data_IF_207744228537
#
_entry.id   IF_207744228537
#
_cell.length_a   1.000
_cell.length_b   1.000
_cell.length_c   1.000
_cell.angle_alpha   90.00
_cell.angle_beta   90.00
_cell.angle_gamma   90.00
#
_symmetry.space_group_name_H-M   'P 1'
#
loop_
_entity.id
_entity.type
_entity.pdbx_description
1 polymer ?
#
# COMPACT_ATOMS: atom_id res chain seq x y z
N UNK A 1 -12.29 -21.62 -3.04
CA UNK A 1 -12.08 -20.28 -4.11
C UNK A 1 -11.16 -19.84 -4.24
N UNK A 2 -11.06 -19.59 -5.45
CA UNK A 2 -9.71 -19.23 -6.32
C UNK A 2 -9.49 -17.67 -5.87
N UNK A 3 -8.67 -17.26 -5.97
CA UNK A 3 -7.85 -15.66 -6.06
C UNK A 3 -7.66 -15.92 -7.23
N UNK A 4 -8.14 -14.49 -7.57
CA UNK A 4 -7.67 -13.84 -9.01
C UNK A 4 -6.85 -12.71 -9.54
N UNK A 5 -6.91 -12.23 -7.96
CA UNK A 5 -5.48 -11.03 -8.19
C UNK A 5 -5.21 -11.18 -6.75
N UNK A 6 -3.81 -10.57 -6.82
CA UNK A 6 -3.41 -9.68 -5.46
C UNK A 6 -2.67 -8.20 -5.45
N UNK A 7 -3.57 -7.35 -5.05
CA UNK A 7 -3.20 -5.98 -4.70
C UNK A 7 -2.02 -5.61 -3.62
N UNK A 8 -1.29 -6.45 -3.19
CA UNK A 8 -0.34 -6.07 -2.21
C UNK A 8 0.66 -6.93 -2.14
N UNK A 9 1.97 -6.54 -3.15
CA UNK A 9 2.94 -7.05 -3.00
C UNK A 9 4.60 -6.14 -3.40
N UNK A 10 5.54 -6.63 -2.84
CA UNK A 10 7.14 -5.92 -3.08
C UNK A 10 7.81 -6.99 -3.85
N UNK A 11 8.45 -5.94 -4.22
CA UNK A 11 9.81 -6.54 -5.01
C UNK A 11 11.15 -6.17 -4.28
N UNK A 12 12.62 -6.18 -4.51
CA UNK A 12 13.55 -5.55 -4.00
C UNK A 12 13.82 -4.73 -3.76
N UNK A 13 12.92 -3.81 -4.38
CA UNK A 13 12.51 -2.11 -4.21
C UNK A 13 12.40 -1.44 -2.91
N UNK A 14 11.38 -2.47 -2.34
CA UNK A 14 11.65 -2.45 -0.83
C UNK A 14 12.02 -2.52 0.06
N UNK A 15 13.36 -3.17 -0.30
CA UNK A 15 14.64 -3.25 0.93
C UNK A 15 14.26 -4.66 1.41
N UNK A 16 13.20 -5.23 1.48
CA UNK A 16 13.03 -6.87 2.04
C UNK A 16 12.60 -7.90 1.93
N UNK A 17 12.34 -7.64 0.04
CA UNK A 17 11.80 -8.39 -0.38
C UNK A 17 12.79 -9.06 -1.61
N UNK A 18 12.52 -10.22 -2.22
CA UNK A 18 13.78 -10.48 -2.96
C UNK A 18 13.67 -10.91 -4.12
N UNK A 19 12.25 -10.78 -4.55
CA UNK A 19 12.09 -10.88 -6.32
C UNK A 19 11.90 -9.35 -7.12
N UNK A 20 12.14 -9.55 -8.60
CA UNK A 20 11.75 -9.08 -9.50
C UNK A 20 10.53 -8.38 -10.00
N UNK A 21 10.12 -7.48 -10.36
CA UNK A 21 8.87 -7.14 -10.72
C UNK A 21 8.49 -8.41 -11.99
N UNK A 22 9.22 -8.93 -12.86
CA UNK A 22 9.17 -10.16 -13.57
C UNK A 22 9.12 -11.23 -13.41
N UNK A 23 10.00 -11.34 -12.08
CA UNK A 23 9.70 -13.24 -11.20
C UNK A 23 8.63 -13.04 -10.58
N UNK A 24 7.78 -11.88 -10.14
CA UNK A 24 6.49 -11.85 -9.63
C UNK A 24 5.55 -11.86 -10.13
N UNK A 25 5.57 -11.22 -11.42
CA UNK A 25 4.52 -11.20 -12.35
C UNK A 25 4.14 -12.72 -13.15
N UNK A 26 5.64 -13.46 -13.24
CA UNK A 26 5.60 -14.94 -13.63
C UNK A 26 5.05 -15.73 -12.86
N UNK A 27 5.81 -15.66 -11.50
CA UNK A 27 4.73 -16.65 -10.49
C UNK A 27 3.53 -16.19 -10.28
N UNK A 28 2.59 -15.09 -10.15
CA UNK A 28 1.64 -14.54 -10.21
C UNK A 28 0.70 -15.23 -11.58
N UNK A 29 1.16 -14.94 -12.77
CA UNK A 29 0.86 -15.69 -14.02
C UNK A 29 0.78 -17.27 -14.03
N UNK A 30 1.80 -18.19 -13.43
CA UNK A 30 1.91 -19.91 -13.10
C UNK A 30 1.10 -19.72 -12.26
N UNK A 31 0.33 -19.23 -11.02
CA UNK A 31 -0.74 -19.66 -10.29
C UNK A 31 -1.80 -19.30 -10.75
N UNK A 32 -2.14 -18.55 -11.93
CA UNK A 32 -3.39 -18.41 -12.47
C UNK A 32 -4.00 -17.14 -11.68
N UNK A 33 -3.48 -15.99 -11.24
CA UNK A 33 -3.89 -14.84 -11.37
C UNK A 33 -3.84 -13.97 -12.62
N UNK A 34 -4.75 -12.84 -12.33
CA UNK A 34 -5.56 -12.51 -13.62
C UNK A 34 -4.77 -10.63 -13.32
N UNK A 35 -4.72 -10.14 -12.30
CA UNK A 35 -4.21 -9.21 -11.77
C UNK A 35 -3.02 -9.13 -10.72
N UNK A 36 -2.05 -8.30 -10.87
CA UNK A 36 -1.19 -7.93 -9.56
C UNK A 36 -0.99 -6.64 -9.35
N UNK A 37 -0.85 -6.27 -8.17
CA UNK A 37 -0.54 -5.07 -8.25
C UNK A 37 1.28 -5.14 -7.22
N UNK A 38 1.92 -4.20 -7.92
CA UNK A 38 3.35 -4.31 -7.20
C UNK A 38 3.33 -2.79 -6.41
N UNK A 39 3.51 -2.93 -5.01
CA UNK A 39 3.04 -1.73 -4.29
C UNK A 39 4.22 -1.89 -3.08
N UNK A 40 5.09 -1.03 -3.70
CA UNK A 40 6.51 -1.13 -2.92
C UNK A 40 6.66 0.27 -2.15
N UNK A 41 7.33 0.35 -0.32
CA UNK A 41 7.08 0.71 0.68
C UNK A 41 7.50 2.32 -0.05
N UNK A 42 6.86 3.26 0.11
CA UNK A 42 7.54 4.52 0.79
C UNK A 42 8.49 4.79 1.58
N UNK A 43 8.85 5.69 1.25
CA UNK A 43 9.92 6.44 2.05
C UNK A 43 9.76 6.37 3.23
N UNK A 44 10.76 6.07 4.38
CA UNK A 44 10.86 6.09 5.53
C UNK A 44 11.22 4.59 6.63
N UNK A 45 10.38 3.67 5.19
CA UNK A 45 10.92 2.08 5.58
C UNK A 45 12.42 2.01 4.97
N UNK A 46 13.15 1.27 6.33
CA UNK A 46 15.14 1.20 6.10
C UNK A 46 15.36 0.10 4.78
N UNK A 47 15.91 0.64 3.91
CA UNK A 47 15.90 -0.26 2.75
C UNK A 47 15.34 -0.07 1.02
N UNK A 48 14.06 0.69 1.46
CA UNK A 48 13.00 1.24 0.29
C UNK A 48 14.01 1.92 -0.43
N UNK A 49 13.34 1.80 -1.68
CA UNK A 49 13.62 2.87 -3.02
C UNK A 49 13.53 4.29 -2.83
N UNK A 50 14.25 5.32 -3.17
CA UNK A 50 13.40 6.67 -3.36
C UNK A 50 12.17 7.06 -4.47
N UNK A 51 12.24 8.04 -3.94
CA UNK A 51 10.87 8.63 -5.31
C UNK A 51 10.77 8.82 -6.26
N UNK A 52 12.35 8.51 -6.58
CA UNK A 52 12.61 8.91 -8.24
C UNK A 52 12.10 7.34 -9.22
N UNK A 53 12.11 6.59 -7.92
CA UNK A 53 11.45 4.71 -8.59
C UNK A 53 9.87 4.65 -8.85
N UNK A 54 9.13 5.58 -8.31
CA UNK A 54 7.63 5.86 -8.27
C UNK A 54 7.10 6.60 -9.50
N UNK A 55 8.69 7.74 -9.90
CA UNK A 55 7.96 8.29 -10.93
C UNK A 55 8.00 7.55 -12.49
N UNK A 56 9.20 6.69 -11.91
CA UNK A 56 9.57 5.97 -13.33
C UNK A 56 8.52 4.93 -13.74
N UNK A 57 7.86 4.34 -12.62
CA UNK A 57 7.26 3.14 -12.65
C UNK A 57 5.71 3.27 -13.94
N UNK A 58 5.82 4.45 -13.84
CA UNK A 58 4.60 4.86 -15.62
C UNK A 58 5.19 3.94 -17.31
N UNK A 59 6.69 3.62 -16.71
CA UNK A 59 7.48 3.01 -18.41
C UNK A 59 7.29 1.89 -18.02
N UNK A 60 7.17 0.70 -17.20
CA UNK A 60 6.84 -0.47 -17.10
C UNK A 60 5.65 -0.71 -17.54
N UNK A 61 5.52 -1.69 -19.02
CA UNK A 61 4.43 -2.98 -19.37
C UNK A 61 3.28 -2.94 -18.09
N UNK A 62 2.30 -2.34 -18.47
CA UNK A 62 1.37 -2.87 -17.43
C UNK A 62 0.14 -3.86 -18.06
N UNK A 63 1.14 -5.26 -18.87
CA UNK A 63 0.80 -6.21 -18.85
C UNK A 63 2.24 -6.86 -19.26
N UNK A 64 2.43 -8.18 -18.65
CA UNK A 64 2.87 -9.56 -18.73
C UNK A 64 2.70 -10.86 -18.39
N UNK A 65 2.93 -11.78 -18.83
CA UNK A 65 3.16 -13.29 -19.10
C UNK A 65 1.38 -13.07 -19.13
N UNK A 66 0.96 -12.29 -19.77
CA UNK A 66 -0.66 -12.62 -20.18
C UNK A 66 -1.42 -12.31 -18.78
N UNK A 67 -1.10 -11.84 -18.02
CA UNK A 67 -2.08 -11.01 -16.60
C UNK A 67 -1.49 -9.51 -16.71
N UNK A 68 -2.52 -9.07 -15.79
CA UNK A 68 -2.19 -7.27 -16.06
C UNK A 68 -1.36 -7.33 -14.17
N UNK A 69 -1.21 -5.77 -14.92
CA UNK A 69 -0.16 -5.09 -13.65
C UNK A 69 -0.49 -3.72 -13.06
N UNK A 70 -0.94 -3.53 -11.94
CA UNK A 70 -0.67 -2.08 -11.02
C UNK A 70 0.09 -1.76 -10.45
N UNK A 71 1.09 -0.94 -10.85
CA UNK A 71 1.73 0.03 -9.75
C UNK A 71 1.62 0.59 -8.86
N UNK A 72 2.20 0.90 -7.59
CA UNK A 72 1.72 1.55 -6.65
C UNK A 72 2.70 2.03 -5.98
N UNK A 73 2.09 2.14 -4.67
CA UNK A 73 3.19 2.12 -3.31
C UNK A 73 2.61 2.04 -1.71
N UNK A 74 2.85 1.39 -0.99
CA UNK A 74 2.18 1.15 0.41
C UNK A 74 3.01 2.22 1.40
N UNK A 75 1.88 3.06 1.16
CA UNK A 75 2.32 4.69 1.68
C UNK A 75 2.40 4.48 3.51
N UNK A 76 3.26 5.29 3.91
CA UNK A 76 3.36 5.28 5.71
C UNK A 76 2.25 6.38 6.16
N UNK A 77 1.26 6.01 7.13
CA UNK A 77 0.91 7.24 7.77
C UNK A 77 1.66 7.58 9.11
N UNK A 78 1.62 8.87 8.95
CA UNK A 78 3.05 9.44 10.01
C UNK A 78 2.59 9.77 11.18
N UNK A 79 2.06 10.16 11.15
CA UNK A 79 1.12 10.97 12.45
C UNK A 79 -0.51 10.76 12.57
N UNK A 80 -1.10 11.29 14.16
CA UNK A 80 -2.56 10.96 14.18
C UNK A 80 -3.12 11.81 13.35
N UNK A 81 -2.61 12.87 12.58
CA UNK A 81 -3.75 13.02 11.75
C UNK A 81 -3.88 13.10 10.06
N UNK A 82 -3.38 11.39 10.19
CA UNK A 82 -3.00 10.86 8.80
C UNK A 82 -1.98 11.31 8.11
N UNK A 83 -1.39 11.84 8.09
CA UNK A 83 -0.63 12.68 7.41
C UNK A 83 0.12 11.20 6.54
N UNK A 84 0.33 11.68 5.31
CA UNK A 84 1.18 10.83 4.34
C UNK A 84 2.71 10.85 3.98
N UNK A 85 3.48 9.87 3.69
CA UNK A 85 4.87 9.86 3.87
C UNK A 85 5.39 10.41 2.16
N UNK A 86 4.48 10.21 1.10
CA UNK A 86 4.31 10.48 0.26
C UNK A 86 4.06 11.60 -0.31
N UNK A 87 4.32 12.77 -1.02
CA UNK A 87 4.32 13.85 -1.90
C UNK A 87 2.20 13.85 -2.65
N UNK A 88 1.37 14.31 -2.91
CA UNK A 88 0.17 13.93 -2.86
C UNK A 88 0.26 14.38 -4.14
N UNK A 89 1.14 15.28 -4.93
CA UNK A 89 1.01 15.33 -6.78
C UNK A 89 1.55 13.99 -7.23
N UNK A 90 2.59 13.36 -6.46
CA UNK A 90 3.31 11.82 -6.56
C UNK A 90 2.41 10.60 -6.32
N UNK A 91 1.66 10.93 -5.52
CA UNK A 91 0.42 9.85 -5.00
C UNK A 91 -0.34 9.91 -6.59
N UNK A 92 -0.94 11.03 -7.10
CA UNK A 92 -2.47 11.46 -7.99
C UNK A 92 -2.13 10.96 -9.00
N UNK A 93 -0.23 11.53 -9.60
CA UNK A 93 -0.07 11.56 -10.93
C UNK A 93 0.81 9.91 -11.53
N UNK A 94 1.31 9.46 -10.75
CA UNK A 94 2.17 8.16 -11.16
C UNK A 94 1.63 6.53 -9.95
N UNK A 95 0.63 6.70 -8.89
CA UNK A 95 0.22 5.60 -8.64
C UNK A 95 -1.06 4.83 -9.67
N UNK A 96 -1.05 3.87 -9.50
CA UNK A 96 -2.23 3.15 -10.54
C UNK A 96 -3.23 2.76 -9.21
N UNK A 97 -2.50 2.06 -8.08
CA UNK A 97 -2.99 1.62 -6.85
C UNK A 97 -2.36 2.39 -5.41
N UNK A 98 -3.25 2.64 -4.39
CA UNK A 98 -2.27 3.68 -3.31
C UNK A 98 -3.42 3.34 -2.55
N UNK A 99 -1.66 2.35 -1.75
CA UNK A 99 -2.06 1.80 -0.20
C UNK A 99 -1.44 2.80 1.44
N UNK A 100 -2.47 2.71 2.44
CA UNK A 100 -1.78 3.48 3.09
C UNK A 100 -1.65 2.17 4.66
N UNK A 101 -0.69 2.77 5.44
CA UNK A 101 -0.48 1.53 6.53
C UNK A 101 0.58 2.13 7.67
N UNK A 102 0.33 1.67 9.15
CA UNK A 102 1.00 2.28 9.59
C UNK A 102 2.05 1.42 9.92
N UNK A 103 3.55 1.58 10.03
CA UNK A 103 4.71 1.28 10.36
C UNK A 103 5.30 1.40 11.33
N UNK A 104 5.65 0.57 12.09
CA UNK A 104 6.61 1.24 13.33
C UNK A 104 8.14 1.90 13.16
N UNK A 105 8.83 1.67 11.67
CA UNK A 105 9.48 2.98 11.74
C UNK A 105 9.37 4.11 11.21
N UNK A 106 8.36 4.53 11.08
CA UNK A 106 7.94 5.85 10.88
C UNK A 106 6.29 6.35 11.12
N UNK A 107 6.08 6.13 12.66
CA UNK A 107 4.83 6.37 13.18
C UNK A 107 5.33 6.00 14.82
N UNK A 108 4.90 7.15 15.74
CA UNK A 108 5.12 7.05 17.02
C UNK A 108 3.49 6.19 17.58
N UNK A 109 3.36 4.97 17.88
CA UNK A 109 2.37 4.39 18.49
C UNK A 109 2.03 4.85 19.72
N UNK A 110 0.63 5.24 19.76
CA UNK A 110 -0.43 6.08 20.21
C UNK A 110 -1.48 5.27 21.45
N UNK A 111 -1.83 5.90 21.74
CA UNK A 111 -3.46 5.28 22.54
C UNK A 111 -3.98 4.83 21.50
N UNK A 112 -4.94 3.84 21.36
CA UNK A 112 -6.37 3.31 21.14
C UNK A 112 -6.65 4.05 20.46
N UNK A 113 -7.28 5.03 20.76
CA UNK A 113 -8.30 6.54 20.31
C UNK A 113 -6.81 7.46 19.19
N UNK A 114 -5.88 7.38 19.41
CA UNK A 114 -5.06 8.12 18.59
C UNK A 114 -4.56 7.21 17.30
N UNK A 115 -4.33 6.23 17.31
CA UNK A 115 -4.13 5.30 16.24
C UNK A 115 -5.50 5.07 15.53
N UNK A 116 -6.55 4.57 16.27
CA UNK A 116 -7.70 4.51 15.20
C UNK A 116 -7.67 6.14 14.28
N UNK A 117 -7.77 6.90 15.44
CA UNK A 117 -8.29 8.22 14.37
C UNK A 117 -6.87 8.41 13.07
N UNK A 118 -5.74 8.10 13.35
CA UNK A 118 -5.21 8.06 12.36
C UNK A 118 -4.99 7.19 11.22
N UNK A 119 -5.85 5.58 11.14
CA UNK A 119 -6.11 4.98 9.90
C UNK A 119 -7.51 5.67 10.01
N UNK A 120 -8.50 6.20 10.75
CA UNK A 120 -10.01 6.78 9.58
C UNK A 120 -9.30 8.14 9.12
N UNK A 121 -8.27 9.02 9.25
CA UNK A 121 -7.75 10.16 8.55
C UNK A 121 -7.22 9.50 7.24
N UNK A 122 -6.79 8.70 7.35
CA UNK A 122 -6.27 8.00 6.04
C UNK A 122 -7.49 7.36 4.87
N UNK A 123 -8.46 6.51 5.61
CA UNK A 123 -9.47 6.40 4.96
C UNK A 123 -10.25 7.81 4.31
N UNK A 124 -10.45 8.61 5.19
CA UNK A 124 -11.43 9.91 4.80
C UNK A 124 -10.80 10.59 3.55
N UNK A 125 -9.25 10.18 2.91
CA UNK A 125 -8.52 11.00 2.38
C UNK A 125 -8.51 10.17 1.00
N UNK A 126 -9.61 10.82 -0.53
CA UNK A 126 -9.79 10.15 -1.61
C UNK A 126 -8.92 9.71 -2.22
N UNK A 127 -7.19 9.97 -2.12
CA UNK A 127 -6.47 9.33 -2.42
C UNK A 127 -6.14 7.82 -2.22
N UNK A 128 -6.58 7.39 -1.56
CA UNK A 128 -6.11 6.39 -0.89
C UNK A 128 -7.44 5.15 -0.97
N UNK A 129 -7.05 4.36 -1.45
CA UNK A 129 -7.49 3.18 -2.30
C UNK A 129 -7.66 1.80 -1.11
N UNK A 130 -6.27 0.95 -0.66
CA UNK A 130 -6.39 0.28 0.75
C UNK A 130 -5.74 0.84 2.05
N UNK A 131 -6.76 0.28 2.82
CA UNK A 131 -5.77 0.33 4.07
C UNK A 131 -5.48 -1.15 4.48
N UNK A 132 -3.49 -0.99 4.56
CA UNK A 132 -2.93 -2.09 4.89
C UNK A 132 -3.12 -2.85 6.02
N UNK A 133 -2.93 -4.11 6.38
CA UNK A 133 -2.82 -4.65 7.54
C UNK A 133 -3.47 -3.88 8.83
N UNK A 134 -4.65 -3.38 9.14
CA UNK A 134 -4.81 -2.88 10.16
C UNK A 134 -4.99 -3.59 11.73
N UNK A 135 -4.94 -4.91 11.24
CA UNK A 135 -4.58 -5.81 12.73
C UNK A 135 -3.67 -6.12 13.30
N UNK A 136 -2.53 -5.50 12.51
CA UNK A 136 -1.00 -5.45 13.35
C UNK A 136 -1.24 -5.30 15.14
N UNK A 137 -1.45 -6.43 15.71
CA UNK A 137 -1.49 -6.19 17.55
C UNK A 137 -0.59 -5.33 17.74
N UNK A 138 0.39 -4.95 17.57
CA UNK A 138 1.53 -3.94 17.89
C UNK A 138 0.45 -2.65 17.97
N UNK A 139 -0.68 -2.59 16.94
CA UNK A 139 -0.70 -1.21 16.65
C UNK A 139 -2.33 -1.22 17.20
N UNK A 140 -2.74 -0.72 18.95
CA UNK A 140 -3.70 -1.22 19.12
C UNK A 140 -4.61 -0.51 18.06
N UNK A 141 -5.90 -0.52 17.54
CA UNK A 141 -7.34 0.22 17.72
C UNK A 141 -8.54 0.23 17.62
N UNK A 142 -9.43 0.19 17.32
CA UNK A 142 -10.85 0.14 17.31
C UNK A 142 -11.08 -0.38 16.35
N UNK A 143 -11.34 -1.66 16.00
CA UNK A 143 -11.81 -2.35 14.63
C UNK A 143 -13.50 -2.12 14.13
N UNK A 144 -13.97 -1.89 15.06
CA UNK A 144 -15.47 -1.16 14.68
C UNK A 144 -15.58 -0.18 13.77
N UNK A 145 -15.08 0.77 14.75
CA UNK A 145 -14.61 2.48 13.82
C UNK A 145 -13.91 2.35 12.83
N UNK A 146 -12.87 2.00 12.35
CA UNK A 146 -11.83 1.46 11.32
C UNK A 146 -13.22 0.86 10.12
N UNK A 147 -13.87 -0.12 10.60
CA UNK A 147 -14.52 -0.83 9.33
C UNK A 147 -15.69 0.25 8.61
N UNK A 148 -16.37 0.83 9.70
CA UNK A 148 -17.53 1.77 9.51
C UNK A 148 -16.53 2.90 8.21
N UNK A 149 -15.91 3.82 9.02
CA UNK A 149 -15.32 4.72 8.01
C UNK A 149 -14.79 4.17 6.77
N UNK A 150 -14.14 2.66 6.53
CA UNK A 150 -13.70 2.31 5.20
C UNK A 150 -14.79 2.07 4.31
N UNK A 151 -16.30 1.56 5.17
CA UNK A 151 -17.29 1.42 4.62
C UNK A 151 -18.18 2.50 3.86
N UNK A 152 -17.66 4.09 4.98
CA UNK A 152 -18.42 4.88 4.49
C UNK A 152 -17.79 5.65 3.31
N UNK A 153 -16.39 5.52 3.41
CA UNK A 153 -15.72 5.84 2.17
C UNK A 153 -15.26 5.11 0.72
N UNK A 154 -15.37 3.59 1.50
CA UNK A 154 -15.55 2.94 -0.11
C UNK A 154 -14.31 2.28 -0.14
N UNK A 155 -12.90 2.31 1.03
CA UNK A 155 -11.91 1.63 1.00
C UNK A 155 -11.91 0.12 1.14
N UNK A 156 -10.67 -0.02 0.28
CA UNK A 156 -10.75 -1.88 0.96
C UNK A 156 -9.85 -1.43 2.50
N UNK A 157 -9.93 -2.63 2.98
CA UNK A 157 -9.21 -3.15 4.39
C UNK A 157 -8.44 -4.68 4.21
#
# INVERSE_FOLDING_TARGET
MEFKFDLHTHTIASGHAYSTVQEMAKAAADKGLELLGITEHAKGIPGTCDEIYFHNMRIIPRKMYGIDLMFGSEINIIDYDGSLSMDAELIEKTLDIRIAGIHTPCYEIGSVAQNTQAYVKAIENPMIDIISHPDDARIPIDYETIVDAAKENHTLL
#
